data_IF_370564017804
#
_entry.id   IF_370564017804
#
_cell.length_a   1.000
_cell.length_b   1.000
_cell.length_c   1.000
_cell.angle_alpha   90.00
_cell.angle_beta   90.00
_cell.angle_gamma   90.00
#
_symmetry.space_group_name_H-M   'P 1'
#
loop_
_entity.id
_entity.type
_entity.pdbx_description
1 polymer ?
#
# COMPACT_ATOMS: atom_id res chain seq x y z
N UNK A 1 -0.08 7.30 -4.77
CA UNK A 1 -0.27 8.52 -5.40
C UNK A 1 -1.76 8.01 -6.12
N UNK A 2 -2.69 9.57 -6.47
CA UNK A 2 -4.04 8.77 -7.49
C UNK A 2 -3.71 9.23 -8.49
N UNK A 3 -3.70 8.54 -9.31
CA UNK A 3 -3.99 8.47 -10.87
C UNK A 3 -4.80 9.38 -11.12
N UNK A 4 -4.13 10.39 -12.20
CA UNK A 4 -5.08 11.39 -12.98
C UNK A 4 -4.95 12.24 -11.73
N UNK A 5 -4.57 12.16 -10.01
CA UNK A 5 -4.75 13.73 -9.45
C UNK A 5 -4.03 14.20 -9.36
N UNK A 6 -3.85 15.66 -8.18
CA UNK A 6 -2.68 16.56 -8.24
C UNK A 6 -1.44 16.27 -8.22
N UNK A 7 -1.37 15.00 -7.45
CA UNK A 7 -0.06 14.74 -6.55
C UNK A 7 0.56 13.71 -8.11
N UNK A 8 -0.54 12.90 -8.74
CA UNK A 8 0.17 12.48 -9.82
C UNK A 8 0.78 12.85 -11.08
N UNK A 9 -0.08 14.28 -11.45
CA UNK A 9 0.43 15.35 -12.56
C UNK A 9 1.25 16.12 -11.63
N UNK A 10 1.93 16.28 -10.54
CA UNK A 10 2.86 17.07 -10.19
C UNK A 10 4.20 16.07 -10.53
N UNK A 11 4.26 15.20 -11.08
CA UNK A 11 5.46 13.95 -10.59
C UNK A 11 6.46 13.62 -9.60
N UNK A 12 6.02 14.84 -8.78
CA UNK A 12 7.24 14.78 -7.74
C UNK A 12 7.02 13.92 -6.81
N UNK A 13 6.03 13.90 -6.47
CA UNK A 13 5.27 12.54 -5.01
C UNK A 13 5.19 11.29 -5.60
N UNK A 14 5.71 10.15 -5.28
CA UNK A 14 5.74 8.58 -5.34
C UNK A 14 5.54 7.94 -4.25
N UNK A 15 5.08 6.59 -4.37
CA UNK A 15 4.92 5.63 -3.33
C UNK A 15 6.16 5.40 -2.66
N UNK A 16 5.75 5.06 -1.42
CA UNK A 16 7.04 5.28 -0.09
C UNK A 16 7.97 6.64 0.34
N UNK A 17 7.34 7.77 0.11
CA UNK A 17 8.01 9.06 -0.11
C UNK A 17 7.12 9.68 1.58
N UNK A 18 8.02 9.45 2.60
CA UNK A 18 7.97 10.06 3.71
C UNK A 18 7.62 11.59 3.71
N UNK A 19 6.17 12.31 4.47
CA UNK A 19 6.38 13.58 4.28
C UNK A 19 7.03 13.98 5.73
N UNK A 20 7.85 15.16 5.43
CA UNK A 20 8.38 15.51 6.29
C UNK A 20 7.74 17.23 6.89
N UNK A 21 7.56 17.57 6.21
CA UNK A 21 6.73 19.05 6.73
C UNK A 21 5.29 18.98 5.56
N UNK A 22 4.75 20.24 6.42
CA UNK A 22 3.49 20.76 5.13
C UNK A 22 3.24 22.18 5.51
N UNK A 23 3.39 22.91 4.29
CA UNK A 23 3.56 24.46 4.17
C UNK A 23 4.18 25.06 5.39
N UNK A 24 5.87 24.49 5.93
CA UNK A 24 6.82 24.80 6.73
C UNK A 24 6.65 23.97 7.98
N UNK A 25 5.47 23.39 8.65
CA UNK A 25 5.46 22.92 9.62
C UNK A 25 6.26 21.47 9.42
N UNK A 26 6.64 20.98 10.47
CA UNK A 26 7.34 19.55 10.89
C UNK A 26 6.28 19.01 11.07
N UNK A 27 6.43 17.67 10.44
CA UNK A 27 5.60 16.39 10.72
C UNK A 27 6.05 15.26 11.92
N UNK A 28 7.67 15.68 12.24
CA UNK A 28 8.35 15.14 12.96
C UNK A 28 7.30 14.64 14.38
N UNK A 29 6.94 13.65 14.92
CA UNK A 29 6.84 13.44 16.27
C UNK A 29 4.87 14.31 16.10
N UNK A 30 4.55 14.41 14.99
CA UNK A 30 3.04 15.03 15.08
C UNK A 30 2.48 13.62 14.99
N UNK A 31 1.17 13.66 15.45
CA UNK A 31 0.12 12.66 15.33
C UNK A 31 -0.77 12.90 13.90
N UNK A 32 -1.35 11.82 13.96
CA UNK A 32 -1.83 11.23 12.62
C UNK A 32 -2.97 12.15 12.19
N UNK A 33 -3.32 12.19 12.78
CA UNK A 33 -4.56 13.39 13.22
C UNK A 33 -4.11 14.97 12.83
N UNK A 34 -2.94 15.61 13.57
CA UNK A 34 -2.65 16.48 13.45
C UNK A 34 -1.78 16.88 11.88
N UNK A 35 -1.23 15.74 11.29
CA UNK A 35 -0.85 15.40 10.42
C UNK A 35 -1.91 15.86 9.02
N UNK A 36 -2.82 15.14 9.14
CA UNK A 36 -4.29 15.26 8.23
C UNK A 36 -4.40 16.55 8.24
N UNK A 37 -4.84 17.17 9.36
CA UNK A 37 -5.32 18.88 9.63
C UNK A 37 -4.30 19.81 8.87
N UNK A 38 -3.00 19.38 8.91
CA UNK A 38 -2.33 20.42 8.45
C UNK A 38 -2.54 20.33 6.35
N UNK A 39 -2.83 18.98 6.49
CA UNK A 39 -2.56 18.55 4.70
C UNK A 39 -4.23 19.22 4.14
N UNK A 40 -4.86 19.11 4.83
CA UNK A 40 -6.40 19.74 4.86
C UNK A 40 -6.65 21.29 4.54
N UNK A 41 -5.71 22.16 5.40
CA UNK A 41 -5.52 23.48 5.41
C UNK A 41 -5.81 24.40 4.15
N UNK A 42 -7.06 24.80 4.08
CA UNK A 42 -7.48 25.56 3.02
C UNK A 42 -6.18 26.26 2.26
N UNK A 43 -6.30 26.17 0.94
CA UNK A 43 -4.99 27.09 0.24
C UNK A 43 -5.08 26.62 -0.97
N UNK A 44 -4.72 27.62 -1.97
CA UNK A 44 -4.33 27.50 -3.30
C UNK A 44 -2.70 26.54 -3.58
N UNK A 45 -2.20 26.89 -2.62
CA UNK A 45 -0.78 26.02 -3.01
C UNK A 45 -0.65 24.69 -1.59
N UNK A 46 0.00 23.82 -2.05
CA UNK A 46 0.57 22.56 -0.35
C UNK A 46 1.84 23.07 -1.01
N UNK A 47 2.74 23.02 -0.21
CA UNK A 47 4.04 22.54 -0.34
C UNK A 47 4.89 21.79 1.16
N UNK A 48 5.10 20.92 0.16
CA UNK A 48 5.35 19.70 0.89
C UNK A 48 7.17 19.77 0.82
N UNK A 49 7.68 19.30 2.28
CA UNK A 49 8.81 18.74 2.38
C UNK A 49 8.79 16.91 2.18
N UNK A 50 9.45 16.46 1.50
CA UNK A 50 9.66 15.10 1.32
C UNK A 50 10.62 14.50 1.12
N UNK A 51 10.69 12.68 1.44
CA UNK A 51 12.24 12.07 1.81
C UNK A 51 11.48 11.27 0.78
N UNK A 52 12.71 10.94 -0.15
CA UNK A 52 12.36 9.97 -1.45
C UNK A 52 12.81 8.41 -0.17
N UNK A 53 12.12 7.84 0.30
CA UNK A 53 12.49 6.04 1.35
C UNK A 53 12.27 5.09 -0.13
N UNK A 54 13.52 4.42 0.09
CA UNK A 54 13.37 3.13 -1.12
C UNK A 54 12.12 2.62 -0.53
N UNK A 55 11.73 1.78 -1.40
CA UNK A 55 10.34 1.03 -1.44
C UNK A 55 10.85 -0.48 -0.76
N UNK A 56 9.81 -1.03 -0.37
CA UNK A 56 10.28 -2.10 0.66
C UNK A 56 11.14 -3.31 0.17
N UNK A 57 11.95 -3.99 0.21
CA UNK A 57 12.52 -5.32 -0.85
C UNK A 57 11.57 -6.21 -1.55
N UNK A 58 11.81 -6.69 -2.77
CA UNK A 58 10.59 -7.01 -3.33
C UNK A 58 9.20 -6.83 -3.25
N UNK A 59 9.03 -5.68 -3.04
CA UNK A 59 8.02 -4.42 -3.52
C UNK A 59 7.86 -4.54 -5.26
N UNK A 60 6.25 -5.20 -6.01
CA UNK A 60 6.05 -5.20 -7.17
C UNK A 60 4.60 -4.98 -7.61
N UNK A 61 4.59 -4.61 -8.84
CA UNK A 61 3.20 -4.41 -8.95
C UNK A 61 3.11 -5.88 -9.72
N UNK A 62 1.73 -6.46 -9.84
CA UNK A 62 1.18 -7.73 -10.23
C UNK A 62 0.06 -8.01 -11.16
N UNK A 63 0.07 -7.75 -12.33
CA UNK A 63 -1.10 -7.89 -12.93
C UNK A 63 -1.26 -9.65 -12.99
N UNK A 64 -2.24 -9.65 -12.17
CA UNK A 64 -3.34 -11.51 -12.34
C UNK A 64 -4.03 -11.74 -13.38
N UNK A 65 -3.90 -12.24 -14.61
CA UNK A 65 -5.21 -12.57 -15.86
C UNK A 65 -5.83 -13.90 -15.56
N UNK A 66 -7.19 -13.83 -15.40
CA UNK A 66 -7.75 -14.87 -15.01
C UNK A 66 -8.46 -15.37 -16.34
N UNK A 67 -8.48 -16.61 -16.66
CA UNK A 67 -9.41 -17.61 -18.04
C UNK A 67 -10.76 -17.02 -17.08
N UNK A 68 -11.62 -17.39 -18.68
CA UNK A 68 -13.20 -17.48 -18.14
C UNK A 68 -13.37 -18.81 -17.22
N UNK A 69 -14.35 -18.37 -16.65
CA UNK A 69 -14.71 -19.13 -15.34
C UNK A 69 -13.67 -19.29 -14.17
N UNK A 70 -12.55 -18.84 -14.36
CA UNK A 70 -11.08 -19.38 -13.56
C UNK A 70 -11.70 -17.88 -11.86
N UNK A 71 -11.10 -19.37 -10.98
CA UNK A 71 -11.38 -18.10 -9.62
C UNK A 71 -9.53 -17.93 -9.73
N UNK A 72 -9.28 -17.37 -8.39
CA UNK A 72 -8.26 -16.08 -8.46
C UNK A 72 -7.43 -17.60 -7.48
N UNK A 73 -7.90 -18.12 -6.74
CA UNK A 73 -7.20 -19.31 -6.15
C UNK A 73 -6.82 -19.02 -4.67
N UNK A 74 -6.67 -17.91 -4.17
CA UNK A 74 -5.67 -17.71 -2.78
C UNK A 74 -6.49 -17.60 -1.79
N UNK A 75 -5.92 -17.57 -0.30
CA UNK A 75 -6.25 -17.23 0.82
C UNK A 75 -5.87 -15.87 1.40
N UNK A 76 -6.11 -15.20 2.67
CA UNK A 76 -5.75 -13.90 2.71
C UNK A 76 -5.89 -14.14 4.43
N UNK A 77 -4.87 -13.93 5.20
CA UNK A 77 -5.14 -13.22 6.70
C UNK A 77 -4.80 -11.91 7.02
N UNK A 78 -4.60 -11.35 8.20
CA UNK A 78 -4.50 -10.52 8.58
C UNK A 78 -5.51 -9.10 8.31
N UNK A 79 -5.37 -7.85 8.00
CA UNK A 79 -6.32 -6.95 8.11
C UNK A 79 -6.63 -6.01 9.70
N UNK A 80 -7.35 -5.06 9.45
CA UNK A 80 -7.69 -4.02 11.05
C UNK A 80 -8.61 -5.42 11.55
N UNK A 81 -8.10 -5.57 12.98
CA UNK A 81 -8.97 -6.05 13.63
C UNK A 81 -9.11 -7.76 13.06
N UNK A 82 -8.19 -8.59 12.41
CA UNK A 82 -8.31 -9.90 11.75
C UNK A 82 -7.57 -10.69 12.30
N UNK A 83 -7.63 -11.96 12.20
CA UNK A 83 -6.58 -13.28 12.19
C UNK A 83 -5.16 -12.43 11.78
N UNK A 84 -3.86 -12.76 12.96
CA UNK A 84 -2.47 -12.82 12.48
C UNK A 84 -2.57 -12.69 11.34
N UNK A 85 -1.81 -12.18 10.81
CA UNK A 85 -1.25 -12.16 9.48
C UNK A 85 0.08 -12.33 9.49
N UNK A 86 1.09 -11.36 9.91
CA UNK A 86 2.52 -11.82 9.83
C UNK A 86 2.49 -12.37 11.27
N UNK A 87 4.12 -13.88 11.20
CA UNK A 87 4.21 -14.56 11.82
C UNK A 87 5.05 -13.46 12.92
N UNK A 88 6.02 -13.00 12.29
CA UNK A 88 7.15 -12.41 12.82
C UNK A 88 6.71 -11.26 13.93
N UNK A 89 5.48 -10.49 13.49
CA UNK A 89 5.36 -9.14 14.12
C UNK A 89 3.67 -9.40 14.64
N UNK A 90 3.21 -9.24 16.05
CA UNK A 90 1.64 -9.49 16.54
C UNK A 90 1.10 -8.77 16.17
N UNK A 91 1.75 -7.36 16.42
CA UNK A 91 0.91 -6.18 16.41
C UNK A 91 0.92 -5.62 14.42
N UNK A 92 1.60 -6.03 13.58
CA UNK A 92 1.61 -5.69 12.11
C UNK A 92 0.03 -6.30 11.80
N UNK A 93 -0.81 -5.46 11.41
CA UNK A 93 -2.25 -5.06 10.61
C UNK A 93 -2.01 -5.48 9.14
N UNK A 94 -1.44 -5.53 8.58
CA UNK A 94 -1.24 -5.87 6.93
C UNK A 94 -2.04 -7.32 6.58
N UNK A 95 -2.00 -7.33 5.31
CA UNK A 95 -2.72 -8.28 4.46
C UNK A 95 -1.87 -9.45 4.12
N UNK A 96 -2.13 -10.31 4.25
CA UNK A 96 -0.57 -11.45 3.90
C UNK A 96 -1.65 -12.65 2.98
N UNK A 97 -0.79 -13.56 2.45
CA UNK A 97 -0.94 -14.36 1.60
C UNK A 97 -0.96 -15.84 2.77
N UNK A 98 -2.23 -16.71 2.82
CA UNK A 98 -2.21 -17.69 3.60
C UNK A 98 -2.26 -19.16 3.11
N UNK A 99 -2.29 -19.25 1.74
CA UNK A 99 -2.55 -20.23 0.83
C UNK A 99 -2.74 -19.96 -0.24
N UNK A 100 -2.32 -20.11 -1.48
CA UNK A 100 -2.29 -21.04 -2.79
C UNK A 100 -3.04 -22.30 -3.09
N UNK A 101 -4.21 -21.92 -3.72
CA UNK A 101 -4.88 -22.95 -4.14
C UNK A 101 -4.32 -23.31 -5.69
N UNK A 102 -4.55 -25.16 -5.69
CA UNK A 102 -3.73 -25.83 -7.11
C UNK A 102 -4.06 -25.09 -7.88
N UNK A 103 -5.93 -24.84 -7.98
CA UNK A 103 -6.49 -24.89 -9.32
C UNK A 103 -6.78 -23.27 -9.73
N UNK A 104 -6.25 -22.41 -9.51
CA UNK A 104 -6.81 -20.72 -9.50
C UNK A 104 -5.62 -20.36 -10.27
N UNK A 105 -5.99 -19.18 -10.95
CA UNK A 105 -5.37 -17.94 -11.97
C UNK A 105 -4.01 -17.48 -10.94
N UNK A 106 -3.94 -17.65 -9.94
CA UNK A 106 -2.54 -17.08 -8.29
C UNK A 106 -1.65 -18.37 -8.92
N UNK A 107 -1.92 -19.67 -8.84
CA UNK A 107 -0.96 -20.99 -8.90
C UNK A 107 -0.47 -20.59 -10.14
N UNK A 108 -1.81 -20.62 -11.24
CA UNK A 108 -1.10 -20.62 -12.90
C UNK A 108 -0.04 -19.43 -12.95
N UNK A 109 -0.33 -18.29 -12.75
CA UNK A 109 1.02 -17.26 -12.44
C UNK A 109 2.00 -17.49 -11.98
N UNK A 110 1.44 -18.25 -10.75
CA UNK A 110 3.18 -18.54 -10.33
C UNK A 110 3.91 -17.41 -9.70
N UNK A 111 3.64 -16.15 -9.71
CA UNK A 111 4.55 -15.07 -8.75
C UNK A 111 3.88 -15.12 -7.14
N UNK A 112 2.81 -15.18 -7.30
CA UNK A 112 2.19 -15.19 -5.82
C UNK A 112 2.33 -16.60 -4.71
N UNK A 113 2.67 -16.07 -3.80
CA UNK A 113 3.08 -16.84 -2.83
C UNK A 113 2.90 -16.69 -1.63
N UNK A 114 2.58 -17.70 -0.58
CA UNK A 114 2.22 -17.72 0.82
C UNK A 114 3.50 -16.92 1.34
N UNK A 115 3.24 -16.08 2.47
CA UNK A 115 3.60 -15.14 3.16
C UNK A 115 3.89 -13.78 2.70
N UNK A 116 3.83 -13.53 1.48
CA UNK A 116 3.62 -12.13 0.85
C UNK A 116 2.61 -11.22 1.30
N UNK A 117 2.81 -9.79 1.86
CA UNK A 117 1.60 -8.80 1.69
C UNK A 117 1.46 -8.71 0.73
N UNK A 118 0.52 -8.37 0.83
CA UNK A 118 -0.47 -7.22 -0.32
C UNK A 118 -0.51 -5.94 0.13
N UNK A 119 -0.46 -4.39 -0.81
CA UNK A 119 -0.84 -3.24 -0.19
C UNK A 119 -1.87 -3.01 -0.73
N UNK A 120 -1.61 -3.37 -2.24
CA UNK A 120 -2.90 -2.54 -3.27
C UNK A 120 -3.60 -3.62 -3.39
N UNK A 121 -4.98 -3.52 -4.27
CA UNK A 121 -5.64 -4.22 -5.20
C UNK A 121 -6.46 -3.56 -5.86
N UNK A 122 -5.88 -3.19 -7.19
CA UNK A 122 -6.90 -2.34 -7.97
C UNK A 122 -7.22 -1.05 -7.56
N UNK A 123 -6.20 -0.67 -7.22
CA UNK A 123 -6.16 1.07 -6.65
C UNK A 123 -6.71 1.06 -5.33
N UNK A 124 -7.17 -0.36 -4.46
CA UNK A 124 -7.84 -0.11 -3.08
C UNK A 124 -6.62 -0.47 -2.20
N UNK A 125 -6.15 0.53 -1.04
CA UNK A 125 -5.64 0.18 0.16
C UNK A 125 -5.82 -0.24 1.14
#
# INVERSE_FOLDING_TARGET
VVPGGVAARSGKLRMGDRLLKVNGNDLIGASHRDAVQLLLQPGNTLALSVRHDPLPPGFQDLTIVKQEGEKLGMHIKGGLNGQRGNPNDPNDEGVFISKINSGGAARRDGRLKVGMRLLEVNGIS
#
